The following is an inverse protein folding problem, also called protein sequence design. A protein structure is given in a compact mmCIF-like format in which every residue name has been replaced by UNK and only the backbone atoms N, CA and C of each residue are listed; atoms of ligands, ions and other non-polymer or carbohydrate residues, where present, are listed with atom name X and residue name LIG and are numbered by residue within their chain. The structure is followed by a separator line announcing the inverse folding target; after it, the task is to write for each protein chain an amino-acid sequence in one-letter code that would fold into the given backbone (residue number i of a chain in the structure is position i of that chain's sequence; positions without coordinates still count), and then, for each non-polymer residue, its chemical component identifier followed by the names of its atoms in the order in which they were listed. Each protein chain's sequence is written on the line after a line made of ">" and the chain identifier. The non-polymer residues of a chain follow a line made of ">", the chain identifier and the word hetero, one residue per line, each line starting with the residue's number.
data_IF_971443020566
#
_entry.id   IF_971443020566
#
_cell.length_a   1.000
_cell.length_b   1.000
_cell.length_c   1.000
_cell.angle_alpha   90.00
_cell.angle_beta   90.00
_cell.angle_gamma   90.00
#
_symmetry.space_group_name_H-M   'P 1'
#
loop_
_entity.id
_entity.type
_entity.pdbx_description
1 polymer ?
#
# COMPACT_ATOMS: atom_id res chain seq x y z
N UNK A 1 -43.19 -36.83 35.09
CA UNK A 1 -43.92 -37.41 33.66
C UNK A 1 -42.52 -37.36 32.28
N UNK A 2 -42.17 -38.06 32.02
CA UNK A 2 -41.37 -38.41 30.68
C UNK A 2 -42.02 -37.37 29.83
N UNK A 3 -41.30 -37.20 28.47
CA UNK A 3 -40.59 -38.12 27.63
C UNK A 3 -39.35 -36.83 26.38
N UNK A 4 -38.45 -37.14 26.38
CA UNK A 4 -37.90 -37.21 25.34
C UNK A 4 -37.20 -36.17 24.08
N UNK A 5 -35.86 -35.89 24.07
CA UNK A 5 -34.57 -36.99 23.17
C UNK A 5 -34.94 -35.91 21.53
N UNK A 6 -34.31 -35.46 21.42
CA UNK A 6 -33.18 -35.83 20.64
C UNK A 6 -31.84 -34.91 20.62
N UNK A 7 -30.73 -35.58 20.99
CA UNK A 7 -29.15 -35.48 20.65
C UNK A 7 -28.92 -35.97 19.46
N UNK A 8 -28.09 -35.95 18.14
CA UNK A 8 -27.24 -36.44 17.25
C UNK A 8 -26.19 -35.95 17.14
N UNK A 9 -25.00 -36.88 17.78
CA UNK A 9 -23.34 -36.98 17.52
C UNK A 9 -23.00 -37.04 15.90
N UNK A 10 -21.76 -36.43 15.91
CA UNK A 10 -20.65 -36.52 14.94
C UNK A 10 -21.08 -38.33 14.26
N UNK A 11 -20.37 -38.40 13.00
CA UNK A 11 -18.94 -39.32 12.93
C UNK A 11 -17.75 -38.70 12.24
N UNK A 12 -16.85 -39.04 12.48
CA UNK A 12 -15.31 -39.23 11.86
C UNK A 12 -15.11 -39.97 11.30
N UNK A 13 -14.23 -39.95 10.02
CA UNK A 13 -13.62 -40.86 9.74
C UNK A 13 -12.86 -39.63 8.52
N UNK A 14 -11.29 -39.66 8.70
CA UNK A 14 -10.49 -40.37 8.28
C UNK A 14 -10.37 -40.63 6.83
N UNK A 15 -9.43 -40.61 6.07
CA UNK A 15 -7.62 -40.21 6.49
C UNK A 15 -7.17 -39.73 4.72
N UNK A 16 -5.99 -39.13 4.87
CA UNK A 16 -4.86 -38.82 3.69
C UNK A 16 -5.40 -38.61 2.43
N UNK A 17 -4.56 -37.34 1.98
CA UNK A 17 -3.17 -37.20 1.81
C UNK A 17 -2.65 -36.19 1.21
N UNK A 18 -1.28 -36.09 1.65
CA UNK A 18 -0.75 -35.32 0.37
C UNK A 18 -0.96 -35.26 -0.94
N UNK A 19 -1.06 -34.33 -1.73
CA UNK A 19 -0.42 -33.96 -2.92
C UNK A 19 -0.74 -32.56 -3.37
N UNK A 20 0.45 -32.27 -3.71
CA UNK A 20 1.24 -31.27 -4.71
C UNK A 20 1.10 -31.71 -5.77
N UNK A 21 0.08 -30.92 -6.31
CA UNK A 21 0.51 -31.15 -8.39
C UNK A 21 -0.06 -29.67 -8.73
N UNK A 22 1.06 -29.03 -10.05
CA UNK A 22 0.22 -27.88 -10.66
C UNK A 22 -0.69 -28.47 -11.82
N UNK A 23 -0.95 -27.30 -12.25
CA UNK A 23 -2.01 -27.23 -13.15
C UNK A 23 -0.93 -27.53 -14.48
N UNK A 24 -0.82 -28.60 -15.35
CA UNK A 24 -0.18 -29.12 -16.24
C UNK A 24 -0.96 -28.50 -17.64
N UNK A 25 -0.85 -27.78 -18.49
CA UNK A 25 -0.79 -27.55 -19.72
C UNK A 25 -0.24 -27.87 -20.64
N UNK A 26 -0.40 -28.70 -21.93
CA UNK A 26 0.37 -29.33 -22.62
C UNK A 26 1.21 -28.69 -23.65
N UNK A 27 2.28 -28.59 -23.30
CA UNK A 27 3.34 -27.52 -24.75
C UNK A 27 4.25 -28.76 -25.29
N UNK A 28 3.80 -29.47 -26.05
CA UNK A 28 4.66 -30.35 -26.99
C UNK A 28 5.23 -29.23 -28.18
N UNK A 29 7.23 -29.20 -27.99
CA UNK A 29 7.15 -29.39 -29.30
C UNK A 29 7.71 -27.91 -29.93
N UNK A 30 8.07 -27.08 -29.18
CA UNK A 30 9.05 -25.83 -29.78
C UNK A 30 10.38 -25.85 -29.20
N UNK A 31 11.50 -27.11 -28.81
CA UNK A 31 12.70 -26.79 -27.98
C UNK A 31 13.80 -27.50 -29.01
N UNK A 32 13.33 -27.78 -30.28
CA UNK A 32 14.43 -28.74 -30.50
C UNK A 32 14.90 -27.79 -32.06
N UNK A 33 14.72 -26.96 -32.59
CA UNK A 33 14.73 -26.70 -33.59
C UNK A 33 15.83 -24.99 -33.79
N UNK A 34 16.80 -24.89 -32.72
CA UNK A 34 18.08 -24.01 -32.32
C UNK A 34 18.95 -23.97 -33.10
N UNK A 35 19.32 -25.77 -33.29
CA UNK A 35 20.84 -25.86 -33.75
C UNK A 35 20.94 -26.31 -34.99
N UNK A 36 20.52 -25.37 -36.14
CA UNK A 36 20.60 -25.82 -37.38
C UNK A 36 20.61 -24.83 -38.14
N UNK A 37 20.52 -23.19 -38.10
CA UNK A 37 21.09 -22.54 -38.74
C UNK A 37 22.32 -21.15 -38.48
N UNK A 38 23.28 -22.35 -38.81
CA UNK A 38 24.46 -21.57 -38.87
C UNK A 38 24.99 -21.76 -40.55
N UNK A 39 24.58 -20.69 -41.25
CA UNK A 39 25.02 -20.07 -42.39
C UNK A 39 23.41 -19.28 -43.14
N UNK A 40 23.84 -18.00 -42.71
CA UNK A 40 22.58 -17.23 -43.13
C UNK A 40 23.52 -15.54 -42.92
N UNK A 41 23.90 -14.90 -44.03
CA UNK A 41 24.39 -13.57 -43.89
C UNK A 41 23.11 -13.05 -42.71
N UNK A 42 24.12 -12.34 -42.17
CA UNK A 42 22.80 -11.02 -41.10
C UNK A 42 21.91 -10.21 -41.94
N UNK A 43 21.06 -10.46 -42.46
CA UNK A 43 19.95 -9.28 -42.45
C UNK A 43 19.88 -8.39 -41.50
N UNK A 44 20.61 -7.61 -41.03
CA UNK A 44 20.27 -6.51 -40.13
C UNK A 44 18.98 -5.71 -40.45
N UNK A 45 17.53 -6.39 -40.02
CA UNK A 45 16.53 -6.04 -40.20
C UNK A 45 16.04 -5.15 -39.37
N UNK A 46 16.69 -4.03 -40.62
CA UNK A 46 16.10 -2.30 -40.25
C UNK A 46 14.78 -2.54 -39.63
N UNK A 47 14.44 -2.17 -38.43
CA UNK A 47 13.10 -1.95 -38.40
C UNK A 47 12.17 -1.14 -38.82
N UNK A 48 10.88 -0.96 -39.69
CA UNK A 48 10.47 0.11 -40.35
C UNK A 48 10.57 1.23 -39.18
N UNK A 49 10.77 2.45 -39.56
CA UNK A 49 10.93 3.10 -38.76
C UNK A 49 9.40 3.59 -38.03
N UNK A 50 8.59 3.22 -38.09
CA UNK A 50 7.22 3.29 -37.67
C UNK A 50 6.90 1.87 -36.32
N UNK A 51 7.45 1.21 -36.89
CA UNK A 51 8.07 -0.49 -35.76
C UNK A 51 8.63 0.54 -34.64
N UNK A 52 9.93 1.00 -35.10
CA UNK A 52 11.28 0.99 -33.75
C UNK A 52 10.43 2.19 -32.82
N UNK A 53 9.67 3.23 -33.78
CA UNK A 53 8.52 4.93 -33.14
C UNK A 53 7.39 4.21 -32.09
N UNK A 54 6.68 3.26 -32.68
CA UNK A 54 5.80 2.29 -32.01
C UNK A 54 6.53 1.75 -30.47
N UNK A 55 7.64 0.88 -30.70
CA UNK A 55 8.09 -0.03 -29.82
C UNK A 55 8.67 1.09 -28.66
N UNK A 56 8.98 1.82 -29.13
CA UNK A 56 9.79 2.95 -28.37
C UNK A 56 8.42 3.72 -27.21
N UNK A 57 7.44 3.73 -28.15
CA UNK A 57 6.45 4.88 -27.47
C UNK A 57 5.91 3.88 -26.15
N UNK A 58 5.89 2.43 -26.74
CA UNK A 58 4.83 1.44 -25.79
C UNK A 58 6.04 1.13 -24.39
N UNK A 59 7.14 1.01 -24.41
CA UNK A 59 8.18 0.75 -23.60
C UNK A 59 8.55 2.05 -23.02
N UNK A 60 8.33 3.30 -23.27
CA UNK A 60 8.24 4.15 -22.61
C UNK A 60 6.93 4.78 -21.72
N UNK A 61 5.78 4.41 -22.43
CA UNK A 61 4.37 4.51 -21.79
C UNK A 61 4.53 3.16 -20.55
N UNK A 62 5.20 2.25 -20.74
CA UNK A 62 4.91 1.17 -19.63
C UNK A 62 6.64 1.68 -18.45
N UNK A 63 7.24 2.19 -18.93
CA UNK A 63 8.42 2.94 -18.10
C UNK A 63 7.81 4.16 -17.22
N UNK A 64 6.98 4.45 -17.67
CA UNK A 64 6.32 5.80 -17.31
C UNK A 64 5.17 5.30 -15.97
N UNK A 65 4.81 4.54 -16.04
CA UNK A 65 3.55 3.36 -15.43
C UNK A 65 4.39 3.16 -14.46
N UNK A 66 5.30 2.84 -14.71
CA UNK A 66 6.32 1.47 -13.25
C UNK A 66 6.66 2.86 -12.81
N UNK A 67 7.21 4.14 -13.25
CA UNK A 67 7.79 5.11 -12.43
C UNK A 67 7.13 5.68 -11.62
N UNK A 68 5.56 5.73 -11.80
CA UNK A 68 4.72 6.44 -11.34
C UNK A 68 4.25 5.90 -9.97
N UNK A 69 4.71 4.17 -10.22
CA UNK A 69 3.87 3.57 -9.30
C UNK A 69 4.65 3.42 -8.05
N UNK A 70 6.11 3.85 -8.80
CA UNK A 70 7.67 3.50 -7.82
C UNK A 70 7.60 4.84 -7.06
N UNK A 71 7.40 5.97 -7.22
CA UNK A 71 7.69 7.12 -7.12
C UNK A 71 6.88 7.32 -5.29
N UNK A 72 5.18 6.71 -5.62
CA UNK A 72 4.86 5.72 -4.51
C UNK A 72 4.65 4.94 -3.56
N UNK A 73 5.35 4.01 -4.23
CA UNK A 73 5.62 3.23 -3.20
C UNK A 73 7.39 3.08 -3.02
N UNK A 74 7.54 4.00 -1.73
CA UNK A 74 9.03 3.43 -0.83
C UNK A 74 9.00 4.51 -0.17
N UNK A 75 8.64 5.74 0.44
CA UNK A 75 9.35 6.61 1.10
C UNK A 75 8.01 7.28 2.10
N UNK A 76 8.65 7.49 3.31
CA UNK A 76 7.86 8.10 4.10
C UNK A 76 7.13 9.67 3.87
N UNK A 77 5.98 9.93 3.84
CA UNK A 77 5.30 10.99 3.72
C UNK A 77 6.01 12.33 4.26
N UNK A 78 6.46 11.87 5.64
CA UNK A 78 7.22 13.36 6.47
C UNK A 78 8.66 13.23 6.12
N UNK A 79 9.42 14.11 5.80
CA UNK A 79 11.00 13.55 5.62
C UNK A 79 11.51 14.28 6.44
N UNK A 80 11.00 15.30 7.26
CA UNK A 80 11.14 16.59 8.60
C UNK A 80 10.28 16.66 9.76
N UNK A 81 10.08 15.66 10.27
CA UNK A 81 8.82 16.18 11.43
C UNK A 81 9.05 17.01 12.79
N UNK A 82 8.49 17.86 12.93
CA UNK A 82 8.44 18.89 13.61
C UNK A 82 8.08 18.29 14.93
N UNK A 83 8.59 19.15 16.18
CA UNK A 83 8.92 18.23 17.31
C UNK A 83 7.41 19.57 17.99
N UNK A 84 7.43 20.80 18.06
CA UNK A 84 6.54 21.68 18.31
C UNK A 84 6.21 22.38 17.57
N UNK A 85 4.59 22.62 17.71
CA UNK A 85 3.33 23.44 16.67
C UNK A 85 3.09 24.06 17.54
N UNK A 86 2.43 25.29 17.09
CA UNK A 86 1.89 26.31 17.71
C UNK A 86 0.78 27.30 16.89
N UNK A 87 -0.21 27.10 17.59
CA UNK A 87 -1.43 27.00 16.53
C UNK A 87 -2.58 26.12 16.89
N UNK A 88 -3.53 26.44 16.26
CA UNK A 88 -4.60 26.05 16.24
C UNK A 88 -4.86 24.49 15.39
N UNK A 89 -4.97 23.58 15.40
CA UNK A 89 -5.11 22.21 14.61
C UNK A 89 -6.44 22.15 13.78
N UNK A 90 -6.50 22.07 12.66
CA UNK A 90 -7.66 22.02 12.21
C UNK A 90 -8.56 20.60 11.87
N UNK A 91 -7.35 19.93 11.48
CA UNK A 91 -7.78 18.51 11.12
C UNK A 91 -6.11 17.64 11.57
N UNK A 92 -5.90 16.51 11.53
CA UNK A 92 -4.84 15.69 11.30
C UNK A 92 -5.15 14.45 10.41
N UNK A 93 -4.04 13.83 9.93
CA UNK A 93 -4.25 12.57 9.33
C UNK A 93 -3.16 11.31 10.02
N UNK A 94 -3.62 10.53 10.45
CA UNK A 94 -2.26 9.23 10.59
C UNK A 94 -2.20 8.54 9.50
N UNK A 95 -0.70 8.20 9.06
CA UNK A 95 -0.40 7.11 8.01
C UNK A 95 0.00 6.13 8.57
N UNK A 96 -0.47 4.98 9.26
CA UNK A 96 0.21 3.37 9.26
C UNK A 96 1.53 3.25 8.68
N UNK A 97 2.22 2.18 9.52
CA UNK A 97 3.32 1.68 8.59
C UNK A 97 3.17 1.02 7.42
N UNK A 98 3.41 0.80 6.32
CA UNK A 98 3.45 0.50 4.85
C UNK A 98 5.11 0.23 4.62
N UNK A 99 4.81 -0.85 3.46
CA UNK A 99 5.82 -0.95 2.61
C UNK A 99 6.62 0.22 2.19
N UNK A 100 7.18 0.68 2.61
CA UNK A 100 8.02 2.33 2.12
C UNK A 100 8.20 3.16 3.01
N UNK A 101 7.08 2.56 4.13
CA UNK A 101 8.07 3.79 5.77
C UNK A 101 7.52 2.92 7.08
N UNK A 102 8.58 2.42 7.51
CA UNK A 102 8.29 1.26 8.62
C UNK A 102 8.11 2.34 10.16
N UNK A 103 7.72 3.89 9.68
CA UNK A 103 7.40 4.73 10.80
C UNK A 103 5.70 5.02 10.74
N UNK A 104 4.84 5.42 11.98
CA UNK A 104 3.57 6.25 11.86
C UNK A 104 3.99 7.19 11.66
N UNK A 105 3.33 7.71 10.73
CA UNK A 105 3.15 9.06 10.40
C UNK A 105 1.99 9.94 11.49
N UNK A 106 2.16 11.42 12.20
CA UNK A 106 1.52 11.98 11.82
C UNK A 106 1.25 13.67 11.45
N UNK A 107 0.19 13.65 10.11
CA UNK A 107 0.27 14.96 9.81
C UNK A 107 -1.20 16.01 10.61
N UNK A 108 -0.54 17.12 10.71
CA UNK A 108 -1.58 18.01 10.89
C UNK A 108 -2.12 19.36 10.16
N UNK A 109 -3.15 19.40 10.23
CA UNK A 109 -3.22 20.75 9.53
C UNK A 109 -3.82 21.61 10.46
N UNK A 110 -3.20 22.71 10.40
CA UNK A 110 -3.12 24.24 10.94
C UNK A 110 -3.99 25.22 10.14
N UNK A 111 -4.47 26.11 10.79
CA UNK A 111 -5.80 27.15 10.27
C UNK A 111 -4.64 28.43 10.69
N UNK A 112 -4.20 28.88 9.38
CA UNK A 112 -2.81 30.08 9.73
C UNK A 112 -4.24 31.51 9.59
N UNK A 113 -3.89 32.48 10.18
CA UNK A 113 -4.65 33.74 10.40
C UNK A 113 -5.39 34.10 9.09
N UNK A 114 -3.96 34.10 7.88
CA UNK A 114 -4.42 34.16 6.57
C UNK A 114 -5.69 33.68 5.94
N UNK A 115 -6.53 32.62 6.67
CA UNK A 115 -7.53 31.96 5.88
C UNK A 115 -6.59 30.61 4.95
N UNK A 116 -5.32 30.84 5.25
CA UNK A 116 -4.78 29.25 4.63
C UNK A 116 -4.79 28.48 5.32
N UNK A 117 -4.26 26.83 4.94
CA UNK A 117 -4.42 26.17 5.45
C UNK A 117 -2.85 24.87 5.28
N UNK A 118 -2.26 25.30 6.46
CA UNK A 118 -0.67 24.61 6.19
C UNK A 118 -0.57 23.03 6.56
N UNK A 119 -0.18 21.94 6.04
CA UNK A 119 -0.10 20.15 6.41
C UNK A 119 1.56 20.83 7.09
N UNK A 120 1.72 20.51 8.22
CA UNK A 120 2.61 19.93 8.98
C UNK A 120 2.63 18.61 9.58
N UNK A 121 4.18 17.75 9.23
CA UNK A 121 4.29 16.46 10.03
C UNK A 121 4.79 16.57 11.73
N UNK A 122 4.27 15.99 12.25
CA UNK A 122 4.87 15.90 13.66
C UNK A 122 5.28 14.47 14.15
N UNK A 123 6.04 15.10 14.99
CA UNK A 123 6.87 13.80 15.86
C UNK A 123 6.21 13.02 16.31
N UNK A 124 5.38 11.96 15.93
CA UNK A 124 5.44 10.75 16.88
C UNK A 124 5.61 10.32 18.26
N UNK A 125 7.05 10.94 18.61
CA UNK A 125 7.68 10.41 19.72
C UNK A 125 7.03 11.42 21.10
N UNK A 126 6.58 12.70 20.56
CA UNK A 126 6.38 13.90 21.45
C UNK A 126 5.00 13.82 22.26
N UNK A 127 5.42 14.21 23.50
CA UNK A 127 3.72 14.15 24.25
C UNK A 127 2.27 14.41 23.30
N UNK A 128 2.72 15.49 22.38
CA UNK A 128 1.55 16.07 22.01
C UNK A 128 0.55 15.54 20.55
N UNK A 129 1.90 14.40 20.50
CA UNK A 129 1.33 13.45 18.86
C UNK A 129 1.50 12.25 19.78
N UNK A 130 1.73 12.04 20.67
CA UNK A 130 1.09 10.40 21.87
C UNK A 130 -0.41 10.60 21.76
N UNK A 131 -1.02 11.80 22.48
CA UNK A 131 -2.11 12.27 22.61
C UNK A 131 -2.87 11.81 21.88
N UNK A 132 -2.37 12.58 20.51
CA UNK A 132 -3.44 12.45 19.44
C UNK A 132 -3.57 10.85 18.97
N UNK A 133 -2.38 10.54 18.72
CA UNK A 133 -2.43 8.95 18.78
C UNK A 133 -2.88 7.89 19.61
N UNK A 134 -3.17 8.16 20.85
CA UNK A 134 -4.20 7.57 21.86
C UNK A 134 -5.63 7.92 21.98
N UNK A 135 -5.93 9.28 21.20
CA UNK A 135 -7.12 9.65 20.43
C UNK A 135 -7.77 8.57 19.59
N UNK A 136 -7.24 9.21 18.43
CA UNK A 136 -7.19 7.98 17.74
C UNK A 136 -7.57 6.73 17.87
N UNK A 137 -6.47 5.81 18.20
CA UNK A 137 -7.23 3.97 18.80
C UNK A 137 -8.23 4.61 19.59
N UNK A 138 -8.88 5.29 20.40
CA UNK A 138 -9.96 5.27 21.42
C UNK A 138 -11.21 5.24 20.23
N UNK A 139 -11.33 6.74 19.27
CA UNK A 139 -12.04 6.24 18.44
C UNK A 139 -12.03 5.26 17.07
N UNK A 140 -11.26 3.95 17.51
CA UNK A 140 -11.29 2.42 16.38
C UNK A 140 -10.91 3.75 15.47
N UNK A 141 -9.94 4.42 15.47
CA UNK A 141 -8.91 5.18 13.98
C UNK A 141 -10.30 5.26 12.94
N UNK A 142 -11.57 6.17 13.39
CA UNK A 142 -12.71 6.48 12.72
C UNK A 142 -12.29 7.99 12.29
N UNK A 143 -12.20 8.31 10.83
CA UNK A 143 -12.02 9.32 10.24
C UNK A 143 -12.97 10.49 10.73
N UNK A 144 -14.12 9.96 10.45
CA UNK A 144 -15.31 10.99 10.93
C UNK A 144 -15.54 11.40 12.13
N UNK A 145 -14.90 11.11 13.44
CA UNK A 145 -14.70 11.57 14.84
C UNK A 145 -13.54 11.89 15.29
N UNK A 146 -12.23 12.67 14.44
CA UNK A 146 -11.14 13.31 14.27
C UNK A 146 -11.35 14.34 15.19
N UNK A 147 -12.66 15.31 14.83
CA UNK A 147 -12.98 16.60 15.38
C UNK A 147 -12.84 16.29 16.98
N UNK A 148 -13.58 15.08 17.68
CA UNK A 148 -13.51 15.15 19.35
C UNK A 148 -11.56 14.85 19.89
N UNK A 149 -10.93 14.38 18.56
CA UNK A 149 -9.36 14.08 19.79
C UNK A 149 -9.33 15.89 19.54
N UNK A 150 -9.76 16.75 18.44
CA UNK A 150 -8.59 17.98 18.51
C UNK A 150 -9.34 18.98 19.07
N UNK A 151 -10.76 18.77 19.57
CA UNK A 151 -11.62 19.46 20.67
C UNK A 151 -10.98 19.29 22.07
N UNK A 152 -10.90 18.07 22.11
CA UNK A 152 -10.50 17.56 23.50
C UNK A 152 -8.88 17.73 23.53
N UNK A 153 -8.31 18.54 22.78
CA UNK A 153 -6.58 19.26 22.77
C UNK A 153 -6.79 20.65 23.13
N UNK A 154 -7.96 21.46 22.18
CA UNK A 154 -8.00 22.71 22.26
C UNK A 154 -8.63 22.93 23.97
N UNK A 155 -9.24 22.32 24.61
CA UNK A 155 -9.93 22.23 25.98
C UNK A 155 -8.35 22.23 27.27
N UNK A 156 -7.32 21.50 27.13
CA UNK A 156 -6.28 21.10 27.67
C UNK A 156 -5.14 22.56 27.53
N UNK A 157 -5.22 22.94 26.52
CA UNK A 157 -4.07 24.06 26.28
C UNK A 157 -4.81 25.42 27.07
#
# INVERSE_FOLDING_TARGET
>A
MDFGKTHSALPIKGEEAHSSSPVISPLPALLLRISGLLLSPQRIMAPSQKRCILLLAVMAAVCIQLHQAHDFLGRCSCLNPIMFIKGSISDFEVLESRPGCDKTELIVTMNNPNNSTEKLCMNTVGKRAKAFLRCWERINKDASRKTECIDRKKKAE
#
